data_IF_873127194190
#
_entry.id   IF_873127194190
#
_cell.length_a   1.000
_cell.length_b   1.000
_cell.length_c   1.000
_cell.angle_alpha   90.00
_cell.angle_beta   90.00
_cell.angle_gamma   90.00
#
_symmetry.space_group_name_H-M   'P 1'
#
loop_
_entity.id
_entity.type
_entity.pdbx_description
1 polymer ?
#
# COMPACT_ATOMS: atom_id res chain seq x y z
N UNK A 1 -26.73 -14.56 45.79
CA UNK A 1 -27.13 -15.01 45.07
C UNK A 1 -25.98 -14.53 43.99
N UNK A 2 -25.78 -15.72 42.78
CA UNK A 2 -24.09 -15.57 42.24
C UNK A 2 -23.99 -14.25 41.51
N UNK A 3 -22.70 -14.04 41.45
CA UNK A 3 -21.58 -13.42 40.41
C UNK A 3 -22.49 -13.18 39.05
N UNK A 4 -23.01 -11.91 39.13
CA UNK A 4 -22.79 -11.35 37.80
C UNK A 4 -21.66 -11.10 37.04
N UNK A 5 -21.32 -12.18 36.85
CA UNK A 5 -20.13 -12.24 35.72
C UNK A 5 -20.12 -11.35 34.60
N UNK A 6 -19.26 -10.06 34.45
CA UNK A 6 -18.88 -9.51 33.57
C UNK A 6 -18.78 -10.30 32.32
N UNK A 7 -19.61 -10.44 30.99
CA UNK A 7 -19.03 -11.19 29.71
C UNK A 7 -19.04 -10.02 28.55
N UNK A 8 -18.46 -9.08 29.18
CA UNK A 8 -17.79 -7.99 27.86
C UNK A 8 -16.15 -8.72 27.18
N UNK A 9 -16.45 -9.54 26.66
CA UNK A 9 -15.13 -9.81 26.29
C UNK A 9 -15.65 -9.54 24.37
N UNK A 10 -14.51 -8.25 24.80
CA UNK A 10 -13.64 -8.05 23.57
C UNK A 10 -14.05 -8.57 22.25
N UNK A 11 -14.94 -7.89 21.29
CA UNK A 11 -14.88 -7.78 20.06
C UNK A 11 -13.96 -7.42 19.63
N UNK A 12 -12.66 -7.71 19.58
CA UNK A 12 -11.52 -7.18 18.86
C UNK A 12 -12.02 -6.81 17.42
N UNK A 13 -12.83 -6.18 17.13
CA UNK A 13 -12.26 -6.06 15.59
C UNK A 13 -10.85 -5.23 14.72
N UNK A 14 -10.73 -6.59 13.84
CA UNK A 14 -9.09 -6.82 13.32
C UNK A 14 -8.78 -5.30 12.53
N UNK A 15 -8.47 -4.40 13.27
CA UNK A 15 -7.74 -2.98 12.84
C UNK A 15 -6.62 -3.73 11.58
N UNK A 16 -6.88 -3.48 10.50
CA UNK A 16 -5.94 -3.67 9.50
C UNK A 16 -4.93 -2.68 9.37
N UNK A 17 -4.00 -3.10 9.98
CA UNK A 17 -2.30 -1.93 10.78
C UNK A 17 -1.52 -1.91 9.25
N UNK A 18 -1.37 -1.08 8.89
CA UNK A 18 -0.25 0.23 7.81
C UNK A 18 0.84 -1.92 8.02
N UNK A 19 1.07 -2.06 6.38
CA UNK A 19 2.45 -3.21 6.81
C UNK A 19 3.48 -2.38 6.01
N UNK A 20 4.67 -2.38 6.39
CA UNK A 20 5.66 -2.18 5.51
C UNK A 20 6.20 -2.69 4.21
N UNK A 21 6.83 -1.84 2.93
CA UNK A 21 6.71 -2.94 2.30
C UNK A 21 8.62 -2.21 1.61
N UNK A 22 9.42 -2.16 2.71
CA UNK A 22 10.66 -2.07 2.81
C UNK A 22 11.38 -0.91 1.90
N UNK A 23 12.62 -1.07 1.19
CA UNK A 23 13.18 -0.14 0.76
C UNK A 23 13.66 -0.46 -0.63
N UNK A 24 12.61 0.37 -1.85
CA UNK A 24 12.93 -0.72 -3.26
C UNK A 24 12.99 0.53 -4.55
N UNK A 25 13.21 -0.36 -5.32
CA UNK A 25 13.26 1.19 -6.49
C UNK A 25 12.01 0.54 -7.23
N UNK A 26 12.00 1.45 -7.98
CA UNK A 26 10.39 1.94 -9.14
C UNK A 26 10.68 1.34 -10.20
N UNK A 27 10.39 0.23 -10.62
CA UNK A 27 10.85 -0.46 -11.69
C UNK A 27 9.75 -0.37 -13.09
N UNK A 28 8.95 -0.02 -12.69
CA UNK A 28 7.63 0.92 -13.59
C UNK A 28 6.43 1.27 -13.15
N UNK A 29 5.61 2.53 -13.62
CA UNK A 29 4.80 2.82 -13.02
C UNK A 29 3.51 2.99 -14.55
N UNK A 30 2.45 1.96 -14.29
CA UNK A 30 1.49 2.29 -15.50
C UNK A 30 0.06 3.39 -14.41
N UNK A 31 -0.22 4.29 -15.59
CA UNK A 31 -1.46 5.22 -15.18
C UNK A 31 -2.07 4.33 -15.87
N UNK A 32 -3.09 3.50 -15.18
CA UNK A 32 -4.33 2.57 -15.36
C UNK A 32 -5.92 3.69 -15.88
N UNK A 33 -6.72 2.90 -17.03
CA UNK A 33 -7.72 3.91 -17.50
C UNK A 33 -8.55 4.02 -16.35
N UNK A 34 -8.55 3.03 -14.82
CA UNK A 34 -9.69 3.53 -14.10
C UNK A 34 -8.99 4.51 -13.21
N UNK A 35 -7.72 5.31 -13.78
CA UNK A 35 -7.31 6.70 -13.24
C UNK A 35 -6.44 6.52 -12.24
N UNK A 36 -5.95 5.34 -11.83
CA UNK A 36 -5.62 4.80 -10.66
C UNK A 36 -3.96 4.95 -11.11
N UNK A 37 -3.03 4.57 -10.25
CA UNK A 37 -1.53 4.40 -10.82
C UNK A 37 -1.24 3.20 -10.04
N UNK A 38 -0.68 2.15 -11.16
CA UNK A 38 -0.10 0.77 -10.72
C UNK A 38 1.43 0.75 -10.49
N UNK A 39 2.33 0.34 -9.71
CA UNK A 39 3.42 0.77 -9.01
C UNK A 39 3.96 -0.47 -9.05
N UNK A 40 5.14 -0.96 -9.39
CA UNK A 40 6.08 -2.16 -9.79
C UNK A 40 7.13 -1.77 -8.71
N UNK A 41 7.44 -2.22 -8.25
CA UNK A 41 9.09 -2.02 -7.28
C UNK A 41 9.81 -3.56 -7.43
N UNK A 42 11.61 -3.39 -7.13
CA UNK A 42 11.86 -4.15 -7.18
C UNK A 42 12.06 -5.24 -5.72
N UNK A 43 12.26 -6.28 -5.99
CA UNK A 43 12.69 -7.63 -5.62
C UNK A 43 11.45 -8.04 -4.92
N UNK A 44 11.13 -9.48 -4.05
CA UNK A 44 10.16 -9.86 -3.47
C UNK A 44 9.42 -9.07 -2.78
N UNK A 45 8.42 -8.84 -2.00
CA UNK A 45 7.26 -8.63 -1.15
C UNK A 45 7.39 -9.08 0.29
N UNK A 46 7.44 -8.15 1.19
CA UNK A 46 7.94 -8.17 2.09
C UNK A 46 6.79 -7.74 3.60
N UNK A 47 5.50 -7.01 2.58
CA UNK A 47 4.40 -6.62 3.29
C UNK A 47 3.62 -7.66 3.83
N UNK A 48 2.34 -7.34 4.51
CA UNK A 48 1.39 -8.30 4.78
C UNK A 48 -0.01 -8.75 4.46
N UNK A 49 -0.24 -8.02 3.80
CA UNK A 49 -1.63 -7.79 2.44
C UNK A 49 -1.79 -9.33 2.18
N UNK A 50 -2.64 -9.67 2.32
CA UNK A 50 -3.27 -10.67 1.29
C UNK A 50 -4.44 -10.22 0.19
N UNK A 51 -3.44 -9.90 -0.81
CA UNK A 51 -4.69 -9.46 -2.15
C UNK A 51 -3.98 -10.17 -3.10
N UNK A 52 -5.14 -10.67 -4.47
CA UNK A 52 -4.63 -11.42 -5.46
C UNK A 52 -3.42 -10.95 -5.72
N UNK A 53 -3.16 -10.05 -6.43
CA UNK A 53 -1.73 -9.67 -6.47
C UNK A 53 -0.70 -8.61 -5.18
N UNK A 54 -0.01 -9.55 -4.35
CA UNK A 54 0.91 -8.40 -3.82
C UNK A 54 2.23 -7.78 -4.32
N UNK A 55 2.46 -8.25 -5.47
CA UNK A 55 3.58 -7.70 -6.47
C UNK A 55 3.51 -6.34 -7.59
N UNK A 56 1.70 -6.04 -7.49
CA UNK A 56 1.35 -5.05 -7.89
C UNK A 56 0.81 -4.13 -7.03
N UNK A 57 1.11 -2.79 -6.45
CA UNK A 57 0.97 -1.88 -5.71
C UNK A 57 0.01 -0.69 -6.53
N UNK A 58 -0.99 -0.29 -5.92
CA UNK A 58 -1.65 0.86 -6.16
C UNK A 58 -1.79 1.93 -5.19
N UNK A 59 -1.36 3.34 -6.37
CA UNK A 59 -1.80 4.34 -5.35
C UNK A 59 -3.08 5.19 -5.99
N UNK A 60 -4.49 5.09 -5.45
CA UNK A 60 -5.40 5.33 -5.53
C UNK A 60 -5.60 6.79 -6.26
N UNK A 61 -6.22 6.97 -6.85
CA UNK A 61 -6.64 8.36 -7.49
C UNK A 61 -7.26 9.54 -6.30
N UNK A 62 -7.97 8.85 -5.34
CA UNK A 62 -8.67 9.34 -4.45
C UNK A 62 -7.79 9.69 -3.22
N UNK A 63 -6.71 9.09 -3.16
CA UNK A 63 -5.84 9.92 -2.25
C UNK A 63 -5.19 11.09 -2.00
N UNK A 64 -5.40 12.07 -1.39
CA UNK A 64 -5.26 13.09 -0.56
C UNK A 64 -4.15 13.89 -1.39
N UNK A 65 -2.84 12.83 -1.63
CA UNK A 65 -1.83 12.90 -1.71
C UNK A 65 -1.27 12.56 -2.87
N UNK A 66 -2.31 12.54 -3.71
CA UNK A 66 -2.03 11.59 -5.20
C UNK A 66 -0.99 11.98 -5.95
N UNK A 67 -0.92 13.47 -6.25
CA UNK A 67 -0.57 13.97 -7.80
C UNK A 67 1.07 14.22 -6.84
N UNK A 68 1.65 14.57 -5.61
CA UNK A 68 2.88 14.02 -4.74
C UNK A 68 3.40 12.79 -4.86
N UNK A 69 2.45 12.10 -4.33
CA UNK A 69 3.05 11.20 -4.22
C UNK A 69 3.56 10.38 -5.66
N UNK A 70 2.58 10.65 -6.74
CA UNK A 70 3.03 10.17 -8.59
C UNK A 70 4.50 11.09 -8.74
N UNK A 71 4.52 12.23 -8.41
CA UNK A 71 5.15 12.54 -8.87
C UNK A 71 6.71 12.42 -8.16
N UNK A 72 6.85 11.98 -6.89
CA UNK A 72 8.01 11.60 -6.56
C UNK A 72 8.21 10.01 -6.95
N UNK A 73 7.32 9.29 -7.04
CA UNK A 73 7.36 8.16 -7.87
C UNK A 73 8.05 8.06 -9.01
N UNK A 74 7.57 8.88 -10.03
CA UNK A 74 8.27 9.35 -11.13
C UNK A 74 9.45 9.73 -10.93
N UNK A 75 9.70 10.76 -9.93
CA UNK A 75 11.44 11.18 -10.15
C UNK A 75 12.17 10.07 -9.21
N UNK A 76 11.53 9.40 -8.62
CA UNK A 76 12.76 8.17 -7.98
C UNK A 76 13.06 7.30 -9.16
N UNK A 77 11.50 6.79 -9.94
CA UNK A 77 12.05 5.73 -11.01
C UNK A 77 13.36 6.56 -11.60
N UNK A 78 13.57 7.87 -12.12
CA UNK A 78 14.22 8.08 -13.12
C UNK A 78 15.55 8.66 -12.66
N UNK A 79 15.68 9.09 -11.52
CA UNK A 79 16.74 9.15 -10.70
C UNK A 79 17.61 7.89 -10.26
N UNK A 80 16.65 6.72 -10.00
CA UNK A 80 17.41 5.49 -9.33
C UNK A 80 16.88 5.78 -7.48
N UNK A 81 16.97 6.66 -6.98
CA UNK A 81 16.66 6.74 -5.88
C UNK A 81 15.54 5.65 -5.50
N UNK A 82 15.83 5.20 -4.29
CA UNK A 82 14.99 4.10 -3.65
C UNK A 82 13.54 5.23 -2.77
N UNK A 83 12.66 4.32 -3.06
CA UNK A 83 11.51 4.38 -2.03
C UNK A 83 10.65 3.40 -1.29
N UNK A 84 10.93 3.66 -0.26
CA UNK A 84 9.77 2.75 0.83
C UNK A 84 8.40 3.47 1.44
N UNK A 85 7.68 2.69 2.20
CA UNK A 85 6.68 2.87 2.63
C UNK A 85 5.70 1.92 3.00
N UNK A 86 4.50 2.82 3.28
CA UNK A 86 3.02 1.73 3.68
C UNK A 86 2.46 1.50 2.89
N UNK A 87 1.59 -0.12 3.07
CA UNK A 87 0.73 -0.39 2.61
C UNK A 87 -0.68 -0.76 3.59
N UNK A 88 -2.11 -0.26 3.33
CA UNK A 88 -2.90 -0.96 4.14
C UNK A 88 -4.34 -1.28 3.05
N UNK A 89 -4.45 -2.76 2.85
CA UNK A 89 -5.65 -3.48 2.31
C UNK A 89 -5.55 -3.67 1.00
N UNK A 90 -6.48 -4.10 0.77
CA UNK A 90 -6.70 -4.43 -0.71
C UNK A 90 -7.26 -3.50 -1.63
N UNK A 91 -7.66 -3.03 -2.59
CA UNK A 91 -7.97 -2.20 -3.54
C UNK A 91 -8.18 -2.60 -4.80
N UNK A 92 -9.10 -3.04 -5.13
CA UNK A 92 -9.96 -3.58 -6.38
C UNK A 92 -9.72 -2.95 -7.40
N UNK A 93 -9.30 -3.43 -8.85
CA UNK A 93 -8.58 -2.66 -10.09
C UNK A 93 -9.27 -3.72 -10.75
N UNK A 94 -10.13 -3.62 -11.32
CA UNK A 94 -11.38 -4.92 -12.74
C UNK A 94 -11.41 -6.46 -12.09
N UNK A 95 -11.73 -6.19 -10.92
CA UNK A 95 -12.37 -7.59 -9.75
C UNK A 95 -10.63 -8.09 -9.71
N UNK A 96 -9.43 -7.94 -9.71
CA UNK A 96 -8.34 -7.78 -9.07
C UNK A 96 -8.28 -7.34 -7.86
N UNK A 97 -7.32 -7.73 -6.93
CA UNK A 97 -7.31 -6.53 -5.59
C UNK A 97 -5.65 -6.61 -5.48
N UNK A 98 -4.91 -5.39 -5.15
CA UNK A 98 -3.70 -5.14 -5.25
C UNK A 98 -3.62 -4.42 -3.85
N UNK A 99 -2.32 -4.48 -2.87
CA UNK A 99 -1.81 -3.30 -2.38
C UNK A 99 -2.01 -1.86 -2.21
N UNK A 100 -3.10 -1.20 -1.43
CA UNK A 100 -3.32 0.27 -1.48
C UNK A 100 -2.43 0.83 -1.11
N UNK A 101 -1.05 1.56 -1.52
CA UNK A 101 -0.11 2.57 -0.88
C UNK A 101 -1.04 3.84 0.16
N UNK A 102 -0.53 3.59 1.02
CA UNK A 102 -1.14 4.55 1.86
C UNK A 102 0.16 5.76 2.30
N UNK A 103 1.45 5.89 2.36
CA UNK A 103 2.36 6.30 2.50
C UNK A 103 3.57 5.85 1.40
N UNK A 104 4.69 7.17 1.32
CA UNK A 104 5.65 6.89 0.34
C UNK A 104 6.78 7.35 1.46
N UNK A 105 8.11 7.06 1.50
CA UNK A 105 9.34 7.96 1.67
C UNK A 105 10.35 7.74 0.52
N UNK A 106 10.52 8.91 0.02
CA UNK A 106 11.42 9.33 -0.67
C UNK A 106 12.95 9.47 0.00
N UNK A 107 14.30 8.63 -0.72
CA UNK A 107 15.13 8.50 0.01
C UNK A 107 16.30 9.10 -1.06
N UNK A 108 17.41 10.16 -0.94
CA UNK A 108 17.59 10.43 -2.07
C UNK A 108 18.85 9.60 -2.27
N UNK A 109 19.36 9.42 -3.66
CA UNK A 109 20.19 8.56 -4.13
C UNK A 109 21.79 9.31 -3.62
#
# INVERSE_FOLDING_TARGET
MKKFFIFIALYSFSVSANSDFGTKNVTKIVIHDSGNVLVYFSEDTIHKESCDNNGIYVLPKENLLFKEMYSGLLASMHSGAKVSGWVNGCYNIWGSTMPKITRLDFTPN
#
